data_IF_835818839695
#
_entry.id   IF_835818839695
#
_cell.length_a   1.000
_cell.length_b   1.000
_cell.length_c   1.000
_cell.angle_alpha   90.00
_cell.angle_beta   90.00
_cell.angle_gamma   90.00
#
_symmetry.space_group_name_H-M   'P 1'
#
loop_
_entity.id
_entity.type
_entity.pdbx_description
1 polymer ?
#
# COMPACT_ATOMS: atom_id res chain seq x y z
N UNK A 1 -13.07 11.98 70.35
CA UNK A 1 -14.09 12.49 69.48
C UNK A 1 -13.30 13.48 69.18
N UNK A 2 -13.12 13.68 67.97
CA UNK A 2 -11.96 15.01 67.25
C UNK A 2 -12.80 14.31 65.88
N UNK A 3 -13.53 15.02 65.24
CA UNK A 3 -14.41 14.82 63.40
C UNK A 3 -13.16 15.72 63.14
N UNK A 4 -12.31 15.62 62.55
CA UNK A 4 -11.09 15.99 61.31
C UNK A 4 -11.88 16.27 60.33
N UNK A 5 -12.60 17.84 59.89
CA UNK A 5 -12.99 18.44 58.61
C UNK A 5 -11.80 18.48 58.00
N UNK A 6 -11.74 17.91 56.56
CA UNK A 6 -11.19 17.90 55.66
C UNK A 6 -11.98 17.98 53.99
N UNK A 7 -12.56 19.04 53.46
CA UNK A 7 -13.40 19.65 52.58
C UNK A 7 -12.03 19.10 51.74
N UNK A 8 -11.75 17.91 50.73
CA UNK A 8 -11.04 18.09 49.65
C UNK A 8 -11.66 18.63 48.50
N UNK A 9 -11.08 20.12 48.42
CA UNK A 9 -11.43 21.03 47.45
C UNK A 9 -11.42 20.50 45.94
N UNK A 10 -13.01 20.68 45.29
CA UNK A 10 -13.13 20.36 43.86
C UNK A 10 -12.32 21.20 42.98
N UNK A 11 -10.87 20.63 42.48
CA UNK A 11 -10.41 21.58 41.74
C UNK A 11 -10.88 21.16 40.26
N UNK A 12 -11.82 21.63 39.95
CA UNK A 12 -12.45 21.85 38.45
C UNK A 12 -11.80 23.48 37.96
N UNK A 13 -10.40 23.16 37.46
CA UNK A 13 -10.06 24.32 36.57
C UNK A 13 -9.15 23.39 35.24
N UNK A 14 -10.45 23.24 34.62
CA UNK A 14 -9.88 22.76 33.27
C UNK A 14 -9.93 23.77 32.15
N UNK A 15 -8.47 23.80 31.66
CA UNK A 15 -8.40 24.80 30.31
C UNK A 15 -6.52 25.20 29.94
N UNK A 16 -5.96 24.48 29.16
CA UNK A 16 -6.42 24.38 27.71
C UNK A 16 -4.91 23.31 27.34
N UNK A 17 -4.80 22.63 27.10
CA UNK A 17 -3.55 22.11 26.17
C UNK A 17 -3.58 22.34 24.93
N UNK A 18 -2.97 23.66 24.48
CA UNK A 18 -2.19 24.02 22.95
C UNK A 18 -1.37 22.85 21.90
N UNK A 19 -1.95 22.06 21.97
CA UNK A 19 -1.37 20.94 20.53
C UNK A 19 -1.31 21.73 19.29
N UNK A 20 -0.68 22.75 18.87
CA UNK A 20 -0.84 23.31 17.28
C UNK A 20 -0.13 22.03 17.11
N UNK A 21 -0.71 21.06 16.47
CA UNK A 21 -0.92 20.17 15.08
C UNK A 21 -0.57 20.93 13.96
N UNK A 22 0.33 21.83 13.21
CA UNK A 22 0.68 21.83 11.69
C UNK A 22 -0.06 20.97 11.06
N UNK A 23 -1.26 21.08 10.20
CA UNK A 23 -1.59 20.09 9.34
C UNK A 23 -0.43 20.12 8.01
N UNK A 24 -0.03 19.24 7.82
CA UNK A 24 0.64 19.37 6.51
C UNK A 24 0.10 18.33 5.39
N UNK A 25 -0.71 19.52 4.61
CA UNK A 25 -1.81 19.20 3.91
C UNK A 25 -1.06 18.74 2.40
N UNK A 26 -1.02 17.55 2.50
CA UNK A 26 -0.71 16.98 1.17
C UNK A 26 -1.76 16.86 0.36
N UNK A 27 -1.40 18.07 -0.62
CA UNK A 27 -2.01 18.43 -1.82
C UNK A 27 -2.75 16.73 -2.37
N UNK A 28 -3.75 16.20 -2.21
CA UNK A 28 -4.22 15.02 -3.26
C UNK A 28 -5.00 15.72 -4.34
N UNK A 29 -3.89 16.17 -5.54
CA UNK A 29 -3.87 16.76 -6.58
C UNK A 29 -4.95 15.41 -7.34
N UNK A 30 -6.38 15.49 -7.66
CA UNK A 30 -6.99 14.66 -8.45
C UNK A 30 -6.26 14.27 -9.40
N UNK A 31 -6.52 13.00 -9.83
CA UNK A 31 -5.70 12.42 -11.24
C UNK A 31 -6.49 13.26 -12.50
N UNK A 32 -5.89 13.68 -13.15
CA UNK A 32 -5.95 14.52 -14.35
C UNK A 32 -7.11 13.21 -15.38
N UNK A 33 -8.06 13.28 -15.48
CA UNK A 33 -8.90 12.79 -16.70
C UNK A 33 -7.84 12.94 -17.95
N UNK A 34 -7.19 11.76 -18.60
CA UNK A 34 -6.06 11.23 -19.75
C UNK A 34 -7.93 11.13 -20.35
N UNK A 35 -8.39 11.56 -21.40
CA UNK A 35 -8.90 11.60 -22.60
C UNK A 35 -8.04 11.00 -23.72
N UNK A 36 -8.74 9.48 -23.94
CA UNK A 36 -8.02 8.68 -24.59
C UNK A 36 -8.28 9.21 -25.94
N UNK A 37 -7.37 9.95 -26.71
CA UNK A 37 -7.38 10.45 -28.18
C UNK A 37 -6.19 9.74 -28.81
N UNK A 38 -6.30 8.42 -28.59
CA UNK A 38 -5.01 8.01 -29.58
C UNK A 38 -5.33 7.75 -30.66
N UNK A 39 -4.81 9.11 -31.24
CA UNK A 39 -5.12 8.69 -33.02
C UNK A 39 -3.57 7.92 -33.34
N UNK A 40 -4.05 7.04 -34.01
CA UNK A 40 -3.10 5.76 -34.25
C UNK A 40 -3.44 6.12 -35.57
N UNK A 41 -2.67 6.72 -36.33
CA UNK A 41 -1.90 7.15 -37.58
C UNK A 41 -1.01 6.06 -38.14
N UNK A 42 -1.27 4.80 -38.74
CA UNK A 42 -0.65 3.96 -39.21
C UNK A 42 0.06 4.10 -40.20
N UNK A 43 1.12 4.65 -40.37
CA UNK A 43 2.02 4.15 -41.26
C UNK A 43 3.43 3.33 -41.30
N UNK A 44 3.21 2.11 -42.38
CA UNK A 44 4.40 1.23 -41.85
C UNK A 44 5.38 1.87 -43.22
N UNK A 45 6.54 1.80 -42.81
CA UNK A 45 7.85 1.31 -43.27
C UNK A 45 8.98 0.56 -42.35
N UNK A 46 9.35 -0.18 -42.30
CA UNK A 46 10.36 -1.17 -42.75
C UNK A 46 11.78 -0.37 -42.97
N UNK A 47 12.40 -0.68 -41.42
CA UNK A 47 13.82 -0.65 -41.55
C UNK A 47 14.18 -1.26 -40.77
N UNK A 48 15.51 -2.49 -41.07
CA UNK A 48 16.14 -3.34 -39.63
C UNK A 48 17.64 -2.73 -39.66
N UNK A 49 17.36 -2.06 -38.42
CA UNK A 49 18.61 -1.24 -37.89
C UNK A 49 18.38 -1.97 -36.33
N UNK A 50 18.90 -2.67 -36.08
CA UNK A 50 18.83 -3.28 -34.22
C UNK A 50 19.41 -2.15 -33.28
N UNK A 51 18.49 -1.59 -32.86
CA UNK A 51 18.92 -0.52 -31.86
C UNK A 51 17.12 -0.30 -30.88
N UNK A 52 17.20 -1.73 -30.50
CA UNK A 52 15.21 -1.59 -29.72
C UNK A 52 15.75 -0.53 -28.88
N UNK A 53 14.77 0.72 -28.47
CA UNK A 53 14.77 1.28 -27.23
C UNK A 53 14.25 0.79 -26.06
N UNK A 54 15.06 0.39 -25.46
CA UNK A 54 14.69 -0.40 -23.96
C UNK A 54 13.30 0.09 -24.06
N UNK A 55 12.08 -0.07 -24.25
CA UNK A 55 10.66 0.26 -23.97
C UNK A 55 10.73 -0.82 -22.36
N UNK A 56 11.20 0.31 -21.10
CA UNK A 56 11.08 0.09 -19.80
C UNK A 56 9.55 -0.21 -19.75
N UNK A 57 8.91 -1.31 -19.59
CA UNK A 57 7.91 -1.41 -19.54
C UNK A 57 8.09 -1.68 -17.48
N UNK A 58 8.20 -0.36 -17.25
CA UNK A 58 7.79 -0.08 -15.84
C UNK A 58 6.42 0.20 -16.08
N UNK A 59 5.47 -0.77 -15.50
CA UNK A 59 3.74 -0.03 -15.69
C UNK A 59 2.91 -1.04 -14.90
N UNK A 60 3.42 -2.27 -14.63
CA UNK A 60 1.76 -3.60 -13.77
C UNK A 60 2.82 -3.45 -12.63
N UNK A 61 1.23 -2.97 -11.76
CA UNK A 61 1.13 -2.93 -10.67
C UNK A 61 1.73 -4.54 -10.04
N UNK A 62 2.53 -5.15 -8.53
CA UNK A 62 2.22 -5.83 -7.98
C UNK A 62 0.78 -6.67 -8.14
N UNK A 63 0.29 -7.97 -8.26
CA UNK A 63 -1.17 -8.15 -8.11
C UNK A 63 -1.16 -8.45 -6.38
N UNK A 64 -0.18 -8.97 -5.91
CA UNK A 64 0.07 -9.66 -4.39
C UNK A 64 -0.17 -8.26 -3.59
N UNK A 65 0.08 -6.93 -3.93
CA UNK A 65 0.22 -5.89 -3.17
C UNK A 65 -1.21 -5.37 -3.61
N UNK A 66 -1.67 -5.31 -5.17
CA UNK A 66 -2.77 -4.78 -5.33
C UNK A 66 -3.83 -5.39 -4.22
N UNK A 67 -3.69 -7.15 -4.21
CA UNK A 67 -5.19 -7.47 -3.16
C UNK A 67 -5.02 -7.34 -1.80
N UNK A 68 -3.87 -6.87 -1.17
CA UNK A 68 -3.52 -6.48 -0.08
C UNK A 68 -4.54 -5.36 0.06
N UNK A 69 -4.53 -3.88 -0.85
CA UNK A 69 -5.00 -3.07 -0.91
C UNK A 69 -6.38 -3.18 -0.58
N UNK A 70 -6.66 -4.30 -1.65
CA UNK A 70 -7.96 -4.73 -1.88
C UNK A 70 -8.87 -5.33 -0.53
N UNK A 71 -7.69 -6.04 -0.04
CA UNK A 71 -8.40 -6.55 1.60
C UNK A 71 -8.30 -5.41 2.63
N UNK A 72 -8.04 -4.32 2.15
CA UNK A 72 -8.00 -3.45 3.18
C UNK A 72 -6.66 -3.36 4.04
N UNK A 73 -6.06 -3.82 3.70
CA UNK A 73 -4.43 -3.67 4.52
C UNK A 73 -3.35 -2.26 3.84
N UNK A 74 -2.68 -2.39 4.33
CA UNK A 74 -1.81 -1.24 3.47
C UNK A 74 -0.08 -1.76 2.92
N UNK A 75 0.40 -1.99 1.49
CA UNK A 75 1.30 -2.55 1.00
C UNK A 75 2.54 -2.12 1.51
N UNK A 76 3.30 -2.53 2.39
CA UNK A 76 4.61 -2.04 2.61
C UNK A 76 5.85 -3.33 2.76
N UNK A 77 6.95 -2.26 1.73
CA UNK A 77 8.28 -2.76 1.35
C UNK A 77 8.85 -2.96 2.44
N UNK A 78 9.88 -3.94 3.24
CA UNK A 78 11.39 -3.91 4.06
C UNK A 78 11.94 -4.34 3.39
N UNK A 79 13.15 -4.81 3.73
CA UNK A 79 14.57 -5.15 3.82
C UNK A 79 13.93 -6.33 4.60
N UNK A 80 15.63 -7.62 4.57
CA UNK A 80 16.06 -8.19 5.18
C UNK A 80 17.14 -7.79 5.91
N UNK A 81 17.84 -8.59 6.70
CA UNK A 81 19.47 -8.56 6.64
C UNK A 81 20.26 -8.88 5.74
N UNK A 82 20.19 -9.03 4.77
CA UNK A 82 20.65 -9.11 3.33
C UNK A 82 20.21 -8.03 2.91
N UNK A 83 19.59 -7.14 2.54
CA UNK A 83 19.18 -6.27 2.34
C UNK A 83 17.75 -6.27 0.72
N UNK A 84 17.42 -7.28 1.15
CA UNK A 84 16.38 -8.14 0.05
C UNK A 84 15.12 -7.33 0.56
N UNK A 85 14.33 -7.15 -0.50
CA UNK A 85 13.04 -6.74 -0.70
C UNK A 85 12.26 -7.49 -0.40
N UNK A 86 11.39 -7.34 0.53
CA UNK A 86 9.72 -8.32 0.59
C UNK A 86 9.04 -7.11 0.78
N UNK A 87 7.09 -8.04 0.13
CA UNK A 87 6.44 -7.29 0.51
C UNK A 87 5.44 -7.61 1.70
N UNK A 88 4.97 -6.65 2.95
CA UNK A 88 3.97 -6.95 3.95
C UNK A 88 2.91 -6.47 3.92
N UNK A 89 1.57 -6.88 3.92
CA UNK A 89 0.37 -6.78 3.73
C UNK A 89 0.28 -6.55 5.21
N UNK A 90 -0.18 -5.08 5.52
CA UNK A 90 -0.95 -4.35 7.27
C UNK A 90 -1.68 -4.19 7.58
N UNK A 91 -2.90 -4.40 8.62
CA UNK A 91 -4.38 -4.49 8.28
C UNK A 91 -4.12 -3.36 9.47
N UNK A 92 -5.42 -2.79 9.88
CA UNK A 92 -5.82 -1.79 11.00
C UNK A 92 -5.73 -2.40 12.27
N UNK A 93 -6.02 -3.33 12.04
CA UNK A 93 -5.99 -4.48 13.52
C UNK A 93 -4.44 -4.39 13.97
N UNK A 94 -3.41 -4.40 13.48
CA UNK A 94 -2.07 -4.85 13.28
C UNK A 94 -1.79 -6.18 12.78
N UNK A 95 -2.53 -6.88 12.32
CA UNK A 95 -1.97 -8.15 11.41
C UNK A 95 -1.32 -7.80 10.45
N UNK A 96 -0.19 -8.42 10.35
CA UNK A 96 0.43 -8.23 9.64
C UNK A 96 1.44 -9.87 8.93
N UNK A 97 0.92 -9.84 7.44
CA UNK A 97 1.15 -10.91 6.78
C UNK A 97 2.24 -10.82 5.53
N UNK A 98 3.25 -11.59 4.73
CA UNK A 98 3.80 -11.55 3.74
C UNK A 98 2.93 -11.68 2.26
N UNK A 99 2.89 -10.62 1.41
CA UNK A 99 1.80 -10.72 0.28
C UNK A 99 1.78 -11.05 -0.31
N UNK A 100 2.69 -11.82 -0.95
CA UNK A 100 2.78 -13.19 -2.00
C UNK A 100 2.36 -14.40 -1.22
N UNK A 101 2.60 -15.02 0.30
CA UNK A 101 2.50 -15.90 0.87
C UNK A 101 0.62 -15.56 0.98
N UNK A 102 -0.18 -14.52 1.22
CA UNK A 102 -1.27 -14.26 1.27
C UNK A 102 -2.00 -14.48 0.05
N UNK A 103 -1.56 -14.03 -1.17
CA UNK A 103 -2.12 -13.89 -2.07
C UNK A 103 -1.65 -15.26 -2.58
N UNK A 104 -0.99 -16.43 -2.62
CA UNK A 104 -0.97 -17.55 -3.09
C UNK A 104 -1.86 -18.65 -2.14
N UNK A 105 -2.53 -18.22 -0.86
CA UNK A 105 -3.44 -18.91 -0.10
C UNK A 105 -4.46 -18.52 -0.36
N UNK A 106 -4.82 -17.52 -1.42
CA UNK A 106 -6.08 -16.85 -2.01
C UNK A 106 -6.39 -17.04 -2.98
N UNK A 107 -5.57 -17.75 -4.08
CA UNK A 107 -5.76 -17.85 -5.84
C UNK A 107 -5.22 -19.22 -5.64
N UNK A 108 -4.96 -20.25 -5.04
CA UNK A 108 -5.33 -21.86 -5.70
C UNK A 108 -3.68 -21.79 -6.31
N UNK A 109 -2.77 -21.10 -5.69
CA UNK A 109 -1.59 -20.93 -6.85
C UNK A 109 -0.59 -21.94 -6.20
N UNK A 110 0.20 -22.78 -6.13
CA UNK A 110 1.27 -23.12 -5.82
C UNK A 110 2.52 -22.56 -5.70
N UNK A 111 3.16 -22.71 -4.73
CA UNK A 111 4.78 -21.77 -4.36
C UNK A 111 5.60 -21.43 -5.67
N UNK A 112 5.50 -21.75 -7.18
CA UNK A 112 5.85 -22.02 -8.26
C UNK A 112 5.03 -20.68 -8.90
N UNK A 113 3.48 -20.27 -8.39
CA UNK A 113 2.97 -19.56 -9.16
C UNK A 113 2.34 -20.07 -10.20
N UNK A 114 2.22 -21.57 -10.44
CA UNK A 114 1.08 -22.07 -10.94
C UNK A 114 0.00 -22.70 -10.44
N UNK A 115 -1.11 -22.24 -11.42
CA UNK A 115 -2.37 -22.92 -10.94
C UNK A 115 -2.87 -24.19 -10.97
N UNK A 116 -3.50 -24.48 -9.57
CA UNK A 116 -4.04 -26.28 -9.26
C UNK A 116 -4.55 -26.98 -10.34
N UNK A 117 -4.45 -26.93 -11.17
CA UNK A 117 -5.53 -27.00 -11.97
C UNK A 117 -5.15 -28.82 -13.01
N UNK A 118 -3.89 -29.08 -12.48
CA UNK A 118 -3.39 -30.40 -12.77
C UNK A 118 -2.99 -31.39 -11.41
N UNK A 119 -3.78 -31.20 -10.59
CA UNK A 119 -3.34 -32.61 -9.61
C UNK A 119 -4.55 -33.69 -9.55
N UNK A 120 -4.65 -34.57 -10.73
CA UNK A 120 -5.10 -35.31 -10.46
C UNK A 120 -4.31 -36.56 -10.12
#
# INVERSE_FOLDING_TARGET
MKKAFGILLVGLLSMSLEAHSKDASRKVTKPVRIDQNISIKNNGNKDLNEDFPEQKMIGMANPASVYCVEQGGESIIRKDKDENEYGICKFKDGKEVDEWEFYRQNHDLTEKGVPEINKK
#
